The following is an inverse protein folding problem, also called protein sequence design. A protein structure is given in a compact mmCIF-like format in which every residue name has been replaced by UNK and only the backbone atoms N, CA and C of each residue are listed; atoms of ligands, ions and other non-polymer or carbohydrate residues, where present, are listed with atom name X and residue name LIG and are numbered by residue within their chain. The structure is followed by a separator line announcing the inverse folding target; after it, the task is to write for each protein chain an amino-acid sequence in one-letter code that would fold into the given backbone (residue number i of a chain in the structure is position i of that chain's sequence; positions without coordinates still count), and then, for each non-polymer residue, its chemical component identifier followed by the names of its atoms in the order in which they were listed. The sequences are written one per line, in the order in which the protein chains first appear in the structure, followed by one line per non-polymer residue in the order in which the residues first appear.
data_IF_181054742725
#
_entry.id   IF_181054742725
#
_cell.length_a   1.000
_cell.length_b   1.000
_cell.length_c   1.000
_cell.angle_alpha   90.00
_cell.angle_beta   90.00
_cell.angle_gamma   90.00
#
_symmetry.space_group_name_H-M   'P 1'
#
loop_
_entity.id
_entity.type
_entity.pdbx_description
1 polymer ?
#
# COMPACT_ATOMS: atom_id res chain seq x y z
N UNK A 1 6.78 -41.42 -49.59
CA UNK A 1 6.39 -42.29 -48.48
C UNK A 1 5.61 -41.09 -47.72
N UNK A 2 4.28 -42.02 -47.55
CA UNK A 2 3.36 -41.35 -46.62
C UNK A 2 3.75 -41.10 -45.31
N UNK A 3 3.57 -39.81 -44.39
CA UNK A 3 3.74 -40.24 -42.86
C UNK A 3 2.45 -41.15 -42.55
N UNK A 4 2.75 -42.00 -41.31
CA UNK A 4 1.59 -42.46 -40.81
C UNK A 4 0.84 -41.59 -40.62
N UNK A 5 -0.77 -41.99 -40.33
CA UNK A 5 -1.64 -41.51 -40.34
C UNK A 5 -1.68 -41.17 -38.70
N UNK A 6 -1.06 -41.69 -37.86
CA UNK A 6 -1.11 -41.60 -36.09
C UNK A 6 0.47 -40.34 -36.12
N UNK A 7 1.15 -40.23 -36.93
CA UNK A 7 2.41 -39.29 -36.54
C UNK A 7 1.67 -38.19 -37.19
N UNK A 8 0.91 -37.67 -37.82
CA UNK A 8 -0.20 -36.89 -38.65
C UNK A 8 -0.68 -36.23 -37.78
N UNK A 9 -1.61 -37.30 -36.78
CA UNK A 9 -2.50 -36.82 -35.85
C UNK A 9 -1.56 -35.87 -34.30
N UNK A 10 -0.49 -36.51 -34.01
CA UNK A 10 0.13 -36.19 -33.42
C UNK A 10 1.30 -34.79 -33.32
N UNK A 11 1.10 -34.50 -34.36
CA UNK A 11 1.91 -33.05 -34.82
C UNK A 11 0.46 -32.32 -35.09
N UNK A 12 -0.70 -32.72 -35.24
CA UNK A 12 -1.84 -31.56 -35.76
C UNK A 12 -2.15 -31.47 -34.06
N UNK A 13 -2.05 -32.06 -33.51
CA UNK A 13 -2.24 -32.29 -31.74
C UNK A 13 -1.65 -30.93 -31.12
N UNK A 14 -0.04 -31.61 -31.53
CA UNK A 14 1.17 -30.82 -30.85
C UNK A 14 1.08 -29.43 -31.81
N UNK A 15 1.12 -28.81 -32.86
CA UNK A 15 0.54 -27.61 -33.62
C UNK A 15 -0.52 -26.85 -32.96
N UNK A 16 -1.38 -27.51 -32.83
CA UNK A 16 -3.36 -26.87 -31.90
C UNK A 16 -2.45 -26.19 -30.26
N UNK A 17 -1.98 -27.35 -29.48
CA UNK A 17 -1.60 -27.02 -28.44
C UNK A 17 -0.50 -25.76 -28.02
N UNK A 18 0.20 -26.19 -29.36
CA UNK A 18 1.78 -24.75 -29.48
C UNK A 18 0.33 -23.72 -29.89
N UNK A 19 -0.32 -23.63 -30.67
CA UNK A 19 -0.98 -22.20 -30.96
C UNK A 19 -1.90 -21.88 -29.84
N UNK A 20 -2.56 -22.95 -29.33
CA UNK A 20 -3.04 -22.41 -28.08
C UNK A 20 -2.39 -21.87 -26.73
N UNK A 21 -1.12 -22.36 -26.40
CA UNK A 21 -0.21 -21.87 -25.63
C UNK A 21 0.11 -20.43 -25.76
N UNK A 22 0.63 -20.11 -26.71
CA UNK A 22 1.03 -18.97 -28.02
C UNK A 22 -0.21 -17.60 -27.74
N UNK A 23 -1.24 -17.96 -27.73
CA UNK A 23 -2.47 -16.98 -27.88
C UNK A 23 -2.60 -17.23 -26.43
N UNK A 24 -2.85 -17.73 -26.07
CA UNK A 24 -2.87 -17.84 -23.91
C UNK A 24 -1.42 -16.83 -23.64
N UNK A 25 -0.58 -16.79 -24.04
CA UNK A 25 0.63 -16.00 -23.60
C UNK A 25 0.58 -14.52 -24.20
N UNK A 26 0.13 -14.38 -25.66
CA UNK A 26 -0.13 -12.59 -25.85
C UNK A 26 -1.22 -12.32 -25.33
N UNK A 27 -2.31 -13.41 -25.25
CA UNK A 27 -3.43 -12.72 -24.14
C UNK A 27 -3.52 -11.92 -23.04
N UNK A 28 -2.42 -13.00 -22.56
CA UNK A 28 -1.92 -12.49 -20.99
C UNK A 28 -1.20 -10.93 -20.95
N UNK A 29 -0.24 -10.97 -22.22
CA UNK A 29 0.35 -10.10 -22.58
C UNK A 29 -0.73 -8.89 -22.84
N UNK A 30 -1.42 -9.07 -23.57
CA UNK A 30 -2.36 -8.39 -24.05
C UNK A 30 -3.24 -7.27 -22.69
N UNK A 31 -3.92 -8.54 -21.88
CA UNK A 31 -3.96 -8.00 -20.74
C UNK A 31 -3.11 -7.80 -19.58
N UNK A 32 -2.06 -7.45 -19.62
CA UNK A 32 -1.50 -6.65 -18.81
C UNK A 32 -0.88 -5.36 -19.46
N UNK A 33 -1.16 -5.04 -20.51
CA UNK A 33 -0.83 -4.10 -21.42
C UNK A 33 -2.42 -2.86 -21.12
N UNK A 34 -3.77 -3.25 -20.99
CA UNK A 34 -5.10 -2.72 -20.69
C UNK A 34 -4.71 -2.34 -19.09
N UNK A 35 -3.98 -2.88 -18.63
CA UNK A 35 -3.72 -2.31 -16.99
C UNK A 35 -2.91 -1.06 -17.35
N UNK A 36 -1.94 -1.03 -18.30
CA UNK A 36 -1.14 -0.09 -18.10
C UNK A 36 -1.60 0.96 -19.06
N UNK A 37 -2.39 0.73 -20.18
CA UNK A 37 -2.93 1.83 -20.82
C UNK A 37 -4.09 2.47 -19.83
N UNK A 38 -4.74 1.75 -19.14
CA UNK A 38 -5.29 2.37 -18.14
C UNK A 38 -5.12 3.25 -17.14
N UNK A 39 -3.49 2.65 -16.71
CA UNK A 39 -2.48 3.70 -15.74
C UNK A 39 -2.42 4.77 -16.55
N UNK A 40 -1.75 5.00 -17.78
CA UNK A 40 -1.67 6.29 -18.56
C UNK A 40 -2.47 7.04 -18.65
N UNK A 41 -3.61 6.58 -19.18
CA UNK A 41 -5.05 7.73 -19.21
C UNK A 41 -5.42 8.28 -18.23
N UNK A 42 -5.16 7.75 -16.82
CA UNK A 42 -5.05 7.77 -15.19
C UNK A 42 -4.34 8.83 -15.09
N UNK A 43 -3.18 9.11 -15.51
CA UNK A 43 -1.86 9.90 -14.94
C UNK A 43 -1.30 8.94 -13.98
N UNK A 44 -1.33 7.69 -13.93
CA UNK A 44 -0.24 6.97 -13.47
C UNK A 44 0.95 6.27 -14.30
N UNK A 45 2.10 6.10 -13.49
CA UNK A 45 3.15 5.99 -14.03
C UNK A 45 3.50 4.56 -14.13
N UNK A 46 3.61 3.75 -15.57
CA UNK A 46 3.63 2.29 -15.61
C UNK A 46 5.25 1.88 -15.59
N UNK A 47 6.00 1.33 -14.80
CA UNK A 47 7.23 1.33 -14.81
C UNK A 47 7.84 0.16 -15.09
N UNK A 48 7.22 -1.20 -15.26
CA UNK A 48 7.31 -2.41 -15.57
C UNK A 48 5.59 -2.91 -16.21
N UNK A 49 5.87 -3.99 -17.09
CA UNK A 49 4.56 -5.14 -17.36
C UNK A 49 5.62 -6.35 -17.92
N UNK A 50 4.44 -7.25 -17.85
CA UNK A 50 5.32 -8.55 -18.58
C UNK A 50 4.37 -10.02 -18.22
N UNK A 51 4.73 -10.70 -18.65
CA UNK A 51 4.62 -12.18 -18.41
C UNK A 51 5.35 -12.93 -17.69
N UNK A 52 4.85 -14.21 -17.07
CA UNK A 52 5.82 -15.18 -16.47
C UNK A 52 6.10 -14.36 -14.64
N UNK A 53 7.04 -15.40 -14.66
CA UNK A 53 7.23 -15.10 -12.86
C UNK A 53 8.56 -15.87 -12.58
N UNK A 54 9.69 -15.62 -11.49
CA UNK A 54 10.99 -16.17 -11.67
C UNK A 54 12.08 -15.15 -12.95
N UNK A 55 13.25 -15.70 -12.86
CA UNK A 55 14.06 -15.69 -13.83
C UNK A 55 13.89 -14.38 -14.88
N UNK A 56 14.35 -13.45 -15.05
CA UNK A 56 13.73 -13.10 -16.44
C UNK A 56 14.81 -13.65 -17.61
N UNK A 57 14.00 -13.92 -18.61
CA UNK A 57 14.80 -14.43 -20.33
C UNK A 57 14.50 -13.05 -21.06
N UNK A 58 13.99 -12.12 -21.03
CA UNK A 58 13.98 -10.96 -21.57
C UNK A 58 13.03 -9.95 -21.20
N UNK A 59 13.92 -8.93 -21.15
CA UNK A 59 13.95 -7.45 -21.00
C UNK A 59 14.14 -6.36 -21.65
N UNK A 60 13.00 -5.79 -22.36
CA UNK A 60 13.07 -4.65 -23.20
C UNK A 60 12.89 -3.26 -22.62
N UNK A 61 12.77 -2.18 -22.88
CA UNK A 61 12.98 -0.61 -22.18
C UNK A 61 12.27 0.14 -23.79
N UNK A 62 11.27 0.24 -23.17
CA UNK A 62 10.32 0.89 -24.31
C UNK A 62 10.36 2.63 -24.36
N UNK A 63 11.42 3.05 -25.88
CA UNK A 63 11.57 4.29 -25.75
C UNK A 63 10.80 5.19 -25.22
N UNK A 64 8.91 5.65 -25.67
CA UNK A 64 8.48 6.42 -25.19
C UNK A 64 8.41 6.70 -23.86
N UNK A 65 8.52 5.63 -22.79
CA UNK A 65 7.85 6.21 -21.53
C UNK A 65 9.05 5.52 -20.72
N UNK A 66 9.98 5.22 -21.16
CA UNK A 66 10.93 4.66 -20.17
C UNK A 66 10.36 3.16 -19.61
N UNK A 67 8.90 2.60 -19.53
CA UNK A 67 8.41 1.13 -19.59
C UNK A 67 9.37 0.10 -19.56
N UNK A 68 9.32 -0.58 -18.70
CA UNK A 68 9.95 -1.86 -19.13
C UNK A 68 8.86 -3.04 -19.30
N UNK A 69 9.49 -3.91 -20.51
CA UNK A 69 8.65 -4.90 -21.16
C UNK A 69 9.51 -5.91 -20.49
N UNK A 70 8.76 -7.24 -19.71
CA UNK A 70 9.33 -8.68 -19.47
C UNK A 70 9.05 -9.75 -19.83
N UNK A 71 9.88 -10.92 -19.88
CA UNK A 71 9.25 -11.83 -20.12
C UNK A 71 9.71 -12.70 -19.28
N UNK A 72 9.50 -13.66 -18.38
CA UNK A 72 9.99 -14.03 -17.06
C UNK A 72 9.86 -16.06 -17.69
N UNK A 73 10.74 -17.07 -16.95
CA UNK A 73 10.43 -18.44 -17.45
C UNK A 73 8.62 -18.83 -17.22
N UNK A 74 7.91 -18.74 -18.08
CA UNK A 74 6.57 -19.50 -18.05
C UNK A 74 6.62 -20.49 -17.41
N UNK A 75 6.46 -20.59 -16.11
CA UNK A 75 5.78 -21.83 -15.46
C UNK A 75 4.46 -21.88 -16.04
N UNK A 76 3.94 -23.26 -15.41
CA UNK A 76 2.64 -23.70 -15.68
C UNK A 76 1.12 -22.69 -15.89
N UNK A 77 1.77 -21.34 -15.02
CA UNK A 77 0.92 -20.63 -14.57
C UNK A 77 0.71 -19.04 -15.40
N UNK A 78 0.54 -19.14 -16.55
CA UNK A 78 0.54 -18.08 -17.27
C UNK A 78 -0.05 -16.78 -16.66
N UNK A 79 0.61 -16.35 -16.05
CA UNK A 79 0.39 -14.77 -15.35
C UNK A 79 1.03 -13.66 -16.14
N UNK A 80 0.60 -12.65 -15.97
CA UNK A 80 1.96 -11.27 -15.72
C UNK A 80 1.22 -10.21 -14.69
N UNK A 81 2.20 -9.74 -14.79
CA UNK A 81 1.45 -8.21 -13.84
C UNK A 81 2.41 -6.80 -14.21
N UNK A 82 1.33 -5.85 -14.17
CA UNK A 82 1.89 -4.74 -14.55
C UNK A 82 2.30 -3.63 -13.52
N UNK A 83 3.38 -3.22 -13.26
CA UNK A 83 3.78 -2.58 -11.78
C UNK A 83 3.34 -1.29 -12.68
N UNK A 84 2.74 -0.35 -11.34
CA UNK A 84 2.32 1.42 -11.99
C UNK A 84 2.46 1.80 -10.28
N UNK A 85 2.71 3.39 -10.16
CA UNK A 85 2.12 4.41 -9.37
C UNK A 85 1.34 5.41 -9.90
N UNK A 86 0.91 5.80 -8.89
CA UNK A 86 0.66 7.33 -9.15
C UNK A 86 1.18 7.83 -8.25
N UNK A 87 2.18 9.21 -8.97
CA UNK A 87 2.91 10.71 -8.44
C UNK A 87 2.04 11.27 -7.60
N UNK A 88 0.69 11.32 -8.01
CA UNK A 88 -0.07 11.85 -6.85
C UNK A 88 -0.29 11.49 -5.57
N UNK A 89 0.32 10.05 -5.14
CA UNK A 89 0.38 9.61 -3.91
C UNK A 89 -0.86 9.16 -3.40
N UNK A 90 -2.56 9.62 -3.50
CA UNK A 90 -3.66 8.87 -3.74
C UNK A 90 -4.04 8.23 -5.07
N UNK A 91 -4.58 6.99 -5.11
CA UNK A 91 -5.59 6.68 -5.92
C UNK A 91 -6.91 7.00 -5.73
N UNK A 92 -7.51 7.62 -6.53
CA UNK A 92 -8.85 7.70 -6.71
C UNK A 92 -9.77 6.01 -6.72
N UNK A 93 -10.79 6.37 -6.56
CA UNK A 93 -11.67 4.96 -6.44
C UNK A 93 -12.01 4.28 -7.86
N UNK A 94 -12.27 5.37 -8.93
CA UNK A 94 -12.24 5.70 -10.11
C UNK A 94 -10.92 5.55 -10.91
N UNK A 95 -9.66 5.82 -10.53
CA UNK A 95 -8.36 5.39 -10.98
C UNK A 95 -7.83 3.77 -10.38
N UNK A 96 -9.03 3.55 -9.33
CA UNK A 96 -8.74 1.68 -8.98
C UNK A 96 -9.33 0.89 -9.63
N UNK A 97 -10.96 1.58 -9.90
CA UNK A 97 -11.65 0.48 -11.00
C UNK A 97 -11.19 0.40 -12.06
N UNK A 98 -10.69 2.28 -13.03
CA UNK A 98 -10.17 1.86 -14.42
C UNK A 98 -8.95 0.88 -14.40
N UNK A 99 -8.08 0.98 -13.72
CA UNK A 99 -6.47 0.05 -13.39
C UNK A 99 -6.92 -1.23 -13.55
N UNK A 100 -7.61 -1.68 -12.75
CA UNK A 100 -8.42 -3.04 -12.05
C UNK A 100 -9.24 -3.83 -13.63
N UNK A 101 -9.64 -2.70 -14.16
CA UNK A 101 -10.71 -3.32 -15.42
C UNK A 101 -10.12 -3.50 -16.54
N UNK A 102 -8.69 -2.44 -16.84
CA UNK A 102 -8.06 -2.35 -18.29
C UNK A 102 -7.74 -3.44 -18.63
N UNK A 103 -7.48 -4.81 -18.14
CA UNK A 103 -7.15 -6.13 -18.95
C UNK A 103 -7.90 -6.64 -19.11
N UNK A 104 -8.68 -6.35 -18.29
CA UNK A 104 -10.60 -7.32 -18.92
C UNK A 104 -11.18 -6.51 -20.46
N UNK A 105 -11.00 -5.39 -20.25
CA UNK A 105 -11.53 -4.71 -20.91
C UNK A 105 -11.09 -4.41 -22.37
N UNK A 106 -9.58 -4.94 -22.43
CA UNK A 106 -8.92 -4.80 -23.86
C UNK A 106 -8.95 -6.71 -24.37
N UNK A 107 -9.10 -7.35 -23.30
CA UNK A 107 -9.72 -8.93 -23.95
C UNK A 107 -10.74 -8.98 -24.56
N UNK A 108 -11.82 -8.30 -23.85
CA UNK A 108 -13.36 -7.79 -24.17
C UNK A 108 -13.29 -7.59 -25.64
N UNK A 109 -12.23 -6.76 -26.19
CA UNK A 109 -12.22 -6.10 -27.34
C UNK A 109 -11.60 -7.06 -28.29
N UNK A 110 -10.83 -7.73 -27.53
CA UNK A 110 -9.97 -8.52 -28.62
C UNK A 110 -10.82 -9.85 -28.92
N UNK A 111 -12.06 -10.21 -27.89
CA UNK A 111 -13.01 -11.19 -28.45
C UNK A 111 -13.87 -10.53 -29.24
N UNK A 112 -14.05 -9.15 -29.08
CA UNK A 112 -15.73 -8.94 -30.20
C UNK A 112 -15.00 -8.42 -31.96
N UNK A 113 -13.63 -8.16 -31.70
CA UNK A 113 -12.76 -8.06 -33.19
C UNK A 113 -12.98 -9.88 -33.49
N UNK A 114 -12.60 -10.91 -33.08
CA UNK A 114 -12.17 -11.70 -32.97
C UNK A 114 -13.89 -12.43 -33.91
N UNK A 115 -14.31 -12.09 -33.20
CA UNK A 115 -16.51 -12.67 -33.13
C UNK A 115 -16.73 -12.03 -34.49
N UNK A 116 -16.28 -10.54 -34.89
CA UNK A 116 -16.68 -9.91 -36.05
C UNK A 116 -15.66 -10.52 -37.00
N UNK A 117 -14.79 -11.01 -36.76
CA UNK A 117 -13.84 -11.12 -37.96
C UNK A 117 -14.70 -12.91 -38.50
N UNK A 118 -15.13 -13.40 -37.52
CA UNK A 118 -15.20 -14.63 -38.32
C UNK A 118 -16.88 -14.61 -38.95
N UNK A 119 -17.88 -13.44 -38.34
CA UNK A 119 -19.22 -13.48 -39.19
C UNK A 119 -18.45 -12.86 -40.80
N UNK A 120 -17.67 -12.09 -40.98
CA UNK A 120 -17.21 -11.11 -41.68
C UNK A 120 -16.43 -12.36 -42.80
N UNK A 121 -15.64 -13.00 -42.30
CA UNK A 121 -14.75 -14.14 -43.56
C UNK A 121 -15.70 -15.02 -43.76
N UNK A 122 -16.82 -15.63 -43.10
CA UNK A 122 -17.97 -16.37 -43.39
C UNK A 122 -18.56 -16.35 -45.31
N UNK A 123 -18.32 -15.09 -45.03
CA UNK A 123 -18.77 -14.89 -46.46
C UNK A 123 -18.31 -14.99 -47.88
N UNK A 124 -16.66 -15.26 -47.25
CA UNK A 124 -15.15 -15.52 -48.46
C UNK A 124 -14.81 -17.30 -48.06
N UNK A 125 -15.81 -17.97 -47.89
CA UNK A 125 -15.33 -19.43 -47.70
C UNK A 125 -13.63 -19.29 -47.41
N UNK A 126 -13.27 -19.19 -46.52
CA UNK A 126 -11.92 -19.34 -45.97
C UNK A 126 -11.61 -20.89 -45.24
N UNK A 127 -10.40 -21.38 -46.00
CA UNK A 127 -10.48 -22.70 -45.40
C UNK A 127 -10.58 -23.02 -43.93
N UNK A 128 -11.39 -23.73 -43.36
CA UNK A 128 -11.85 -24.00 -41.84
C UNK A 128 -10.43 -24.00 -41.28
N UNK A 129 -9.61 -24.70 -41.30
CA UNK A 129 -8.62 -25.10 -40.96
C UNK A 129 -7.35 -23.87 -40.65
N UNK A 130 -7.19 -22.81 -41.13
CA UNK A 130 -6.32 -22.17 -41.44
C UNK A 130 -6.84 -20.66 -41.24
N UNK A 131 -7.88 -20.47 -40.79
CA UNK A 131 -8.45 -19.25 -40.35
C UNK A 131 -9.72 -19.00 -39.11
N UNK A 132 -10.19 -20.18 -39.44
CA UNK A 132 -11.86 -19.90 -38.57
C UNK A 132 -11.31 -21.13 -37.16
N UNK A 133 -10.48 -22.57 -36.86
CA UNK A 133 -9.94 -22.46 -35.99
C UNK A 133 -9.04 -21.70 -34.79
N UNK A 134 -7.75 -20.88 -35.87
CA UNK A 134 -7.27 -19.70 -34.89
C UNK A 134 -8.08 -18.88 -34.17
N UNK A 135 -8.54 -18.09 -35.17
CA UNK A 135 -10.03 -16.98 -34.59
C UNK A 135 -10.58 -17.59 -33.40
N UNK A 136 -11.39 -18.65 -33.84
CA UNK A 136 -11.52 -19.29 -32.33
C UNK A 136 -11.34 -19.57 -31.64
N UNK A 137 -9.87 -19.70 -31.20
CA UNK A 137 -9.20 -19.94 -30.44
C UNK A 137 -9.15 -18.13 -29.47
N UNK A 138 -8.31 -17.73 -30.19
CA UNK A 138 -8.48 -16.58 -29.90
C UNK A 138 -9.44 -15.34 -29.29
N UNK A 139 -10.62 -15.72 -30.49
CA UNK A 139 -12.45 -15.66 -29.69
C UNK A 139 -12.63 -16.07 -27.81
N UNK A 140 -12.17 -17.74 -28.16
CA UNK A 140 -12.95 -18.25 -26.60
C UNK A 140 -11.55 -18.14 -25.66
N UNK A 141 -10.42 -17.71 -25.75
CA UNK A 141 -9.28 -17.48 -24.98
C UNK A 141 -9.39 -16.28 -24.34
N UNK A 142 -9.69 -15.21 -25.07
CA UNK A 142 -10.03 -13.85 -24.69
C UNK A 142 -11.31 -13.76 -24.12
N UNK A 143 -12.41 -14.24 -24.83
CA UNK A 143 -13.75 -14.65 -23.64
C UNK A 143 -13.71 -14.98 -22.05
N UNK A 144 -12.80 -15.90 -22.04
CA UNK A 144 -12.88 -16.92 -20.89
C UNK A 144 -12.33 -15.51 -20.08
N UNK A 145 -10.83 -15.07 -20.07
CA UNK A 145 -9.84 -14.14 -19.51
C UNK A 145 -10.94 -13.02 -19.15
N UNK A 146 -11.10 -12.37 -19.82
CA UNK A 146 -12.23 -11.53 -19.82
C UNK A 146 -13.21 -11.05 -19.02
N UNK A 147 -14.09 -12.63 -18.97
CA UNK A 147 -14.91 -13.19 -18.26
C UNK A 147 -14.81 -13.49 -16.89
N UNK A 148 -13.33 -14.13 -16.36
CA UNK A 148 -13.09 -14.75 -15.46
C UNK A 148 -11.97 -13.29 -14.61
N UNK A 149 -11.19 -12.83 -14.83
CA UNK A 149 -10.92 -11.72 -14.06
C UNK A 149 -11.85 -10.97 -13.68
N UNK A 150 -13.03 -10.52 -13.97
CA UNK A 150 -14.61 -10.12 -13.26
C UNK A 150 -15.18 -10.90 -11.97
N UNK A 151 -14.40 -11.99 -11.84
CA UNK A 151 -14.67 -12.86 -10.74
C UNK A 151 -14.00 -12.58 -9.99
N UNK A 152 -14.44 -11.82 -8.66
CA UNK A 152 -13.64 -11.77 -7.21
C UNK A 152 -13.75 -12.81 -6.73
N UNK A 153 -12.11 -13.09 -6.91
CA UNK A 153 -11.06 -14.40 -6.36
C UNK A 153 -10.12 -13.91 -5.55
N UNK A 154 -9.02 -14.30 -5.33
CA UNK A 154 -7.33 -14.59 -4.65
C UNK A 154 -6.74 -16.09 -4.50
N UNK A 155 -5.93 -15.62 -5.29
CA UNK A 155 -4.60 -16.48 -6.32
C UNK A 155 -3.62 -16.08 -5.44
N UNK A 156 -3.41 -17.79 -4.86
CA UNK A 156 -2.36 -17.31 -4.34
C UNK A 156 -0.75 -18.13 -5.52
N UNK A 157 -0.03 -17.02 -5.42
CA UNK A 157 1.34 -17.19 -6.01
C UNK A 157 2.63 -17.64 -4.98
N UNK A 158 2.78 -18.58 -5.35
CA UNK A 158 3.79 -18.72 -4.80
C UNK A 158 4.99 -18.10 -4.32
N UNK A 159 5.81 -17.03 -5.30
CA UNK A 159 6.70 -16.21 -5.20
C UNK A 159 6.16 -14.37 -4.73
N UNK A 160 4.57 -14.61 -5.29
CA UNK A 160 4.01 -12.96 -4.98
C UNK A 160 3.10 -13.09 -3.88
N UNK A 161 2.97 -13.95 -3.17
CA UNK A 161 1.84 -14.38 -1.98
C UNK A 161 0.58 -14.85 -2.65
N UNK A 162 -0.25 -14.09 -1.71
CA UNK A 162 -1.94 -13.83 -2.18
C UNK A 162 -2.05 -12.60 -2.97
N UNK A 163 -2.23 -12.84 -4.34
CA UNK A 163 -3.03 -11.52 -4.90
C UNK A 163 -4.52 -11.21 -5.35
N UNK A 164 -5.19 -10.39 -5.09
CA UNK A 164 -6.45 -10.38 -5.46
C UNK A 164 -6.91 -10.51 -6.93
N UNK A 165 -7.90 -10.90 -7.79
CA UNK A 165 -8.82 -10.89 -8.89
C UNK A 165 -8.94 -9.60 -9.48
N UNK A 166 -8.71 -9.34 -10.59
CA UNK A 166 -8.99 -7.74 -10.87
C UNK A 166 -10.51 -7.28 -10.29
N UNK A 167 -11.14 -8.49 -10.08
CA UNK A 167 -12.54 -7.99 -10.02
C UNK A 167 -13.12 -7.61 -8.27
N UNK A 168 -12.10 -8.58 -7.68
CA UNK A 168 -11.67 -8.19 -6.16
C UNK A 168 -11.35 -6.86 -6.24
N UNK A 169 -10.08 -6.37 -6.84
CA UNK A 169 -9.51 -5.07 -6.57
C UNK A 169 -10.99 -4.21 -6.93
N UNK A 170 -11.82 -4.24 -7.89
CA UNK A 170 -12.88 -3.25 -8.13
C UNK A 170 -14.23 -3.13 -7.42
N UNK A 171 -13.92 -4.52 -6.82
CA UNK A 171 -15.25 -4.70 -5.77
C UNK A 171 -15.00 -3.80 -4.32
N UNK A 172 -13.03 -4.37 -4.30
CA UNK A 172 -12.80 -3.64 -3.21
C UNK A 172 -12.55 -2.35 -2.90
N UNK A 173 -12.76 -1.56 -4.72
CA UNK A 173 -12.78 0.01 -4.51
C UNK A 173 -14.41 0.39 -4.60
N UNK A 174 -15.28 -0.02 -4.93
CA UNK A 174 -16.49 0.03 -4.88
C UNK A 174 -17.16 0.24 -3.62
N UNK A 175 -16.71 -0.64 -2.96
CA UNK A 175 -16.92 -0.92 -1.69
C UNK A 175 -15.86 -1.20 -0.92
N UNK A 176 -15.10 -0.16 -0.12
CA UNK A 176 -13.68 -0.30 0.49
C UNK A 176 -14.84 -1.51 1.99
N UNK A 177 -15.43 -1.59 2.39
CA UNK A 177 -16.19 -2.18 3.73
C UNK A 177 -16.24 -3.54 3.61
N UNK A 178 -16.80 -4.25 2.55
CA UNK A 178 -16.68 -5.20 1.71
C UNK A 178 -15.56 -6.05 1.40
N UNK A 179 -14.73 -5.24 1.31
CA UNK A 179 -12.90 -5.95 1.16
C UNK A 179 -12.33 -6.05 2.81
N UNK A 180 -13.23 -5.69 3.74
CA UNK A 180 -12.67 -6.14 5.13
C UNK A 180 -13.35 -7.49 4.95
N UNK A 181 -13.28 -9.07 4.61
CA UNK A 181 -13.36 -10.02 4.72
C UNK A 181 -12.90 -10.36 5.96
N UNK A 182 -12.01 -9.80 6.97
CA UNK A 182 -11.34 -10.13 8.19
C UNK A 182 -10.82 -8.38 8.90
N UNK A 183 -11.64 -8.15 9.69
CA UNK A 183 -11.37 -6.71 10.68
C UNK A 183 -10.08 -5.75 10.80
N UNK A 184 -9.67 -5.87 9.66
CA UNK A 184 -8.46 -4.90 9.33
C UNK A 184 -8.56 -3.90 8.04
N UNK A 185 -8.83 -2.98 8.60
CA UNK A 185 -9.11 -1.87 7.44
C UNK A 185 -8.44 -1.88 6.06
N UNK A 186 -8.97 -1.10 5.35
CA UNK A 186 -7.67 -0.71 4.16
C UNK A 186 -6.48 -0.13 4.93
N UNK A 187 -6.43 0.12 5.75
CA UNK A 187 -5.37 1.38 6.31
C UNK A 187 -4.55 0.54 7.20
N UNK A 188 -5.17 -0.77 7.89
CA UNK A 188 -4.04 -0.98 8.99
C UNK A 188 -3.26 -2.05 8.18
N UNK A 189 -3.33 -2.39 6.44
CA UNK A 189 -2.71 -2.91 5.86
C UNK A 189 -2.12 -2.15 4.70
N UNK A 190 -1.96 -0.82 4.78
CA UNK A 190 -0.97 -0.01 3.99
C UNK A 190 0.62 -0.07 4.68
N UNK A 191 0.64 0.27 6.37
CA UNK A 191 2.20 0.20 6.67
C UNK A 191 3.16 -0.80 6.47
N UNK A 192 2.35 -1.92 7.38
CA UNK A 192 3.05 -3.21 6.83
C UNK A 192 2.81 -3.81 5.23
N UNK A 193 1.83 -3.36 4.53
CA UNK A 193 1.86 -3.92 3.11
C UNK A 193 3.16 -3.14 2.53
N UNK A 194 3.39 -2.21 2.78
CA UNK A 194 4.80 -1.22 1.65
C UNK A 194 6.00 -2.30 2.33
N UNK A 195 5.85 -2.72 3.86
CA UNK A 195 6.94 -3.78 3.94
C UNK A 195 7.11 -5.31 3.41
N UNK A 196 5.73 -5.52 3.03
CA UNK A 196 5.41 -7.02 2.55
C UNK A 196 5.60 -6.89 1.20
N UNK A 197 5.25 -5.75 0.60
CA UNK A 197 5.56 -6.05 -1.12
C UNK A 197 7.10 -5.83 -1.21
N UNK A 198 7.94 -4.58 -0.44
CA UNK A 198 9.18 -4.71 -0.62
C UNK A 198 9.38 -5.90 -0.36
N UNK A 199 9.49 -6.96 0.30
CA UNK A 199 10.03 -8.45 1.04
C UNK A 199 9.75 -8.93 -0.14
N UNK A 200 8.87 -9.16 -0.48
CA UNK A 200 8.43 -10.24 -1.30
C UNK A 200 8.43 -10.03 -2.67
N UNK A 201 9.17 -8.22 -3.54
CA UNK A 201 8.99 -8.05 -4.99
C UNK A 201 10.39 -7.96 -5.37
N UNK A 202 11.01 -7.43 -3.96
CA UNK A 202 12.49 -6.88 -4.02
C UNK A 202 13.21 -7.55 -4.87
N UNK A 203 13.88 -8.86 -5.39
CA UNK A 203 14.39 -9.52 -5.86
C UNK A 203 13.79 -9.77 -7.42
N UNK A 204 12.39 -10.00 -7.64
CA UNK A 204 11.84 -9.20 -9.00
C UNK A 204 12.00 -8.51 -9.64
N UNK A 205 11.96 -7.47 -8.66
CA UNK A 205 12.15 -5.68 -9.32
C UNK A 205 13.64 -5.64 -9.87
N UNK A 206 14.76 -6.17 -8.61
CA UNK A 206 15.92 -6.72 -9.25
C UNK A 206 16.23 -6.79 -10.20
N UNK A 207 16.01 -8.33 -10.22
CA UNK A 207 16.03 -8.87 -11.43
C UNK A 207 15.93 -8.51 -13.22
N UNK A 208 14.35 -7.99 -13.28
CA UNK A 208 13.89 -7.55 -14.20
C UNK A 208 14.77 -5.94 -14.42
N UNK A 209 15.46 -5.30 -13.47
CA UNK A 209 16.04 -4.19 -13.64
C UNK A 209 14.90 -2.77 -13.37
N UNK A 210 13.79 -2.70 -12.86
CA UNK A 210 13.05 -1.82 -12.32
C UNK A 210 13.55 -1.25 -10.77
N UNK A 211 14.98 -0.19 -11.35
CA UNK A 211 15.34 0.39 -10.12
C UNK A 211 13.92 1.14 -9.73
N UNK A 212 13.10 1.90 -10.63
CA UNK A 212 11.98 3.08 -10.23
C UNK A 212 10.77 2.65 -8.72
N UNK A 213 10.46 1.07 -9.66
CA UNK A 213 9.52 0.53 -9.10
C UNK A 213 10.19 -0.15 -7.40
N UNK A 214 11.41 -0.44 -7.26
CA UNK A 214 11.96 -0.42 -6.22
C UNK A 214 12.49 0.75 -5.34
N UNK A 215 13.05 1.88 -6.03
CA UNK A 215 12.81 3.07 -5.05
C UNK A 215 11.72 3.54 -4.83
N UNK A 216 10.35 3.38 -5.13
CA UNK A 216 9.37 3.77 -4.44
C UNK A 216 8.75 2.87 -3.63
N UNK A 217 8.85 1.45 -3.65
CA UNK A 217 8.53 0.87 -2.62
C UNK A 217 9.82 0.89 -1.47
N UNK A 218 11.02 1.76 -1.86
CA UNK A 218 11.96 1.29 -0.50
C UNK A 218 11.27 2.92 0.13
N UNK A 219 11.28 3.96 -0.39
CA UNK A 219 10.45 5.21 0.14
C UNK A 219 9.74 4.94 1.06
N UNK A 220 8.21 4.55 0.25
CA UNK A 220 7.27 3.59 1.40
C UNK A 220 7.61 3.02 2.65
N UNK A 221 8.88 1.74 2.21
CA UNK A 221 9.25 0.92 3.62
C UNK A 221 9.70 1.80 4.18
N UNK A 222 10.93 3.07 4.15
CA UNK A 222 11.08 3.44 4.99
C UNK A 222 10.10 4.90 5.94
N UNK A 223 8.97 5.13 5.19
CA UNK A 223 7.84 5.60 5.93
C UNK A 223 7.38 4.59 7.26
N UNK A 224 7.16 3.27 6.55
CA UNK A 224 6.30 1.79 7.42
C UNK A 224 7.73 1.99 8.90
N UNK A 225 8.71 1.83 8.52
CA UNK A 225 9.65 1.74 9.73
C UNK A 225 9.81 2.84 10.68
N UNK A 226 10.14 4.24 10.03
CA UNK A 226 10.20 4.80 10.45
C UNK A 226 8.19 4.92 12.00
N UNK A 227 7.40 5.02 11.09
CA UNK A 227 5.96 4.63 12.03
C UNK A 227 5.86 3.84 12.99
N UNK A 228 6.93 2.51 12.67
CA UNK A 228 7.05 1.52 13.98
C UNK A 228 8.28 1.65 14.79
N UNK A 229 8.97 2.92 14.73
CA UNK A 229 10.32 3.14 15.64
C UNK A 229 11.47 2.59 15.23
N UNK A 230 11.73 2.18 14.13
CA UNK A 230 12.92 1.19 13.17
C UNK A 230 13.59 2.44 12.36
N UNK A 231 14.15 3.49 13.26
CA UNK A 231 14.84 4.38 12.79
C UNK A 231 15.84 3.81 11.70
N UNK A 232 16.87 2.99 12.02
CA UNK A 232 17.96 2.69 11.38
C UNK A 232 17.96 1.77 9.90
N UNK A 233 16.10 1.27 10.56
CA UNK A 233 15.99 0.34 9.03
C UNK A 233 15.16 1.17 7.77
N UNK A 234 14.65 2.19 8.14
CA UNK A 234 14.05 3.38 7.72
C UNK A 234 15.62 3.87 6.73
N UNK A 235 17.11 4.48 7.62
CA UNK A 235 17.89 5.37 7.24
C UNK A 235 18.29 4.51 5.97
N UNK A 236 18.32 3.20 6.16
CA UNK A 236 18.91 2.11 5.40
C UNK A 236 18.01 2.27 3.89
N UNK A 237 17.02 2.11 4.34
CA UNK A 237 15.66 2.07 2.98
C UNK A 237 16.15 3.56 2.48
N UNK A 238 15.99 4.48 3.09
CA UNK A 238 15.90 5.65 2.09
C UNK A 238 17.29 6.16 1.44
N UNK A 239 18.91 5.69 1.92
CA UNK A 239 19.72 5.29 1.44
C UNK A 239 19.64 5.06 0.07
N UNK A 240 19.47 3.84 0.20
CA UNK A 240 19.66 3.05 -0.83
C UNK A 240 18.33 3.42 -1.83
N UNK A 241 17.25 3.63 -1.45
CA UNK A 241 16.27 4.39 -2.53
C UNK A 241 17.55 6.03 -3.33
N UNK A 242 17.91 6.65 -2.49
CA UNK A 242 18.76 8.07 -3.13
C UNK A 242 19.23 7.74 -4.21
N UNK A 243 20.39 6.29 -3.87
CA UNK A 243 21.22 5.92 -5.32
C UNK A 243 20.58 5.19 -6.29
N UNK A 244 19.39 5.31 -5.94
CA UNK A 244 19.06 4.40 -7.54
C UNK A 244 18.77 5.29 -8.41
N UNK A 245 18.95 5.02 -9.80
CA UNK A 245 18.42 5.62 -11.00
C UNK A 245 17.06 5.71 -11.39
N UNK A 246 16.63 6.49 -11.72
CA UNK A 246 15.14 6.84 -12.15
C UNK A 246 14.77 7.15 -13.21
N UNK A 247 13.61 7.05 -13.64
CA UNK A 247 12.70 7.81 -14.45
C UNK A 247 12.76 9.00 -14.41
N UNK A 248 12.60 10.18 -14.94
CA UNK A 248 12.75 11.24 -14.61
C UNK A 248 11.28 11.90 -13.69
N UNK A 249 10.58 11.27 -14.67
CA UNK A 249 8.67 11.36 -14.23
C UNK A 249 8.97 11.34 -12.38
N UNK A 250 9.80 10.48 -11.77
CA UNK A 250 9.65 9.86 -10.64
C UNK A 250 10.42 11.02 -9.84
N UNK A 251 11.43 11.66 -10.31
CA UNK A 251 12.29 12.60 -9.66
C UNK A 251 11.81 13.68 -8.33
N UNK A 252 10.55 14.20 -9.00
CA UNK A 252 10.02 14.95 -8.25
C UNK A 252 9.34 14.44 -6.89
N UNK A 253 8.74 13.13 -6.97
CA UNK A 253 8.12 11.99 -6.18
C UNK A 253 9.50 12.08 -5.14
N UNK A 254 10.83 11.37 -5.55
CA UNK A 254 11.70 11.09 -4.80
C UNK A 254 12.42 12.55 -3.97
N UNK A 255 12.89 13.82 -4.45
CA UNK A 255 13.01 14.92 -3.56
C UNK A 255 11.79 15.11 -2.63
N UNK A 256 10.61 15.05 -3.07
CA UNK A 256 9.56 15.50 -2.17
C UNK A 256 9.86 13.94 -0.77
N UNK A 257 10.01 13.24 -1.10
CA UNK A 257 9.69 12.15 0.24
C UNK A 257 11.42 11.94 0.52
N UNK A 258 12.54 12.50 -0.01
CA UNK A 258 13.69 12.46 0.51
C UNK A 258 13.49 14.16 1.43
N UNK A 259 12.81 14.78 1.46
CA UNK A 259 13.06 15.75 2.23
C UNK A 259 12.07 15.85 3.61
N UNK A 260 10.34 15.16 3.33
CA UNK A 260 9.87 14.55 4.20
C UNK A 260 10.62 13.59 4.96
N UNK A 261 11.33 12.65 4.67
CA UNK A 261 11.98 11.41 5.22
C UNK A 261 13.69 11.92 6.21
N UNK A 262 14.04 12.95 5.53
CA UNK A 262 15.61 13.61 5.97
C UNK A 262 14.82 14.18 7.51
N UNK A 263 14.27 15.01 7.50
CA UNK A 263 13.39 15.52 8.47
C UNK A 263 12.95 14.82 9.67
N UNK A 264 12.08 13.71 9.32
CA UNK A 264 11.89 12.78 10.16
C UNK A 264 12.62 11.93 11.00
N UNK A 265 13.67 11.46 9.83
CA UNK A 265 15.24 11.15 10.89
C UNK A 265 16.39 12.46 11.00
N UNK A 266 15.70 13.04 10.98
CA UNK A 266 16.82 14.32 12.10
C UNK A 266 17.93 14.15 11.26
N UNK A 267 17.99 14.13 9.72
CA UNK A 267 18.81 14.43 9.34
C UNK A 267 19.03 15.28 8.77
N UNK A 268 17.81 16.46 8.04
CA UNK A 268 17.72 17.67 7.30
C UNK A 268 18.72 18.82 8.26
N UNK A 269 19.40 19.59 7.52
CA UNK A 269 20.06 20.74 8.05
C UNK A 269 19.20 21.79 8.24
N UNK A 270 18.18 22.22 7.34
CA UNK A 270 17.32 22.68 7.50
C UNK A 270 15.43 22.28 7.44
N UNK A 271 15.11 22.00 8.49
CA UNK A 271 14.13 21.02 8.53
C UNK A 271 12.79 21.79 7.86
N UNK A 272 12.95 23.54 7.95
CA UNK A 272 11.62 23.87 7.29
C UNK A 272 11.34 23.86 5.86
N UNK A 273 13.01 24.21 5.40
CA UNK A 273 13.09 24.80 4.21
C UNK A 273 12.96 23.28 2.95
N UNK A 274 12.90 21.59 3.88
CA UNK A 274 12.91 20.95 3.20
C UNK A 274 11.54 20.26 3.46
N UNK A 275 10.93 20.78 4.15
CA UNK A 275 9.43 20.75 3.83
C UNK A 275 8.89 21.41 3.16
N UNK A 276 9.57 22.83 2.99
CA UNK A 276 8.87 23.78 1.96
C UNK A 276 9.05 23.00 0.11
N UNK A 277 10.22 22.76 0.51
CA UNK A 277 11.15 21.97 -0.86
C UNK A 277 9.75 21.29 -1.18
N UNK A 278 9.86 19.83 -0.26
CA UNK A 278 8.50 18.75 -0.36
C UNK A 278 7.31 19.14 -0.54
N UNK A 279 6.57 20.21 0.15
CA UNK A 279 5.54 20.42 -0.35
C UNK A 279 5.56 20.86 -1.62
N UNK A 280 6.14 21.45 -2.34
CA UNK A 280 6.33 22.47 -3.58
C UNK A 280 6.02 21.58 -4.88
N UNK A 281 7.19 20.30 -4.21
CA UNK A 281 7.06 19.28 -5.28
C UNK A 281 5.82 18.09 -5.27
N UNK A 282 5.60 18.43 -4.04
CA UNK A 282 4.22 17.22 -3.83
C UNK A 282 3.03 18.08 -4.69
N UNK A 283 2.75 19.16 -4.00
CA UNK A 283 2.27 20.31 -5.24
C UNK A 283 1.94 20.21 -6.93
N UNK A 284 3.34 20.10 -7.49
CA UNK A 284 3.78 20.18 -9.03
C UNK A 284 3.08 19.09 -9.39
N UNK A 285 3.16 18.09 -8.48
CA UNK A 285 2.65 16.52 -9.19
C UNK A 285 1.28 16.44 -8.94
N UNK A 286 0.29 17.29 -8.34
CA UNK A 286 -0.92 16.96 -7.50
C UNK A 286 -0.91 16.04 -6.80
N UNK A 287 0.30 15.98 -6.06
CA UNK A 287 -0.23 14.98 -4.61
C UNK A 287 -0.85 14.95 -3.35
N UNK A 288 -1.68 15.41 -3.39
CA UNK A 288 -2.53 16.04 -2.37
C UNK A 288 -2.11 15.36 -1.10
N UNK A 289 -2.14 13.95 -1.24
CA UNK A 289 -1.48 12.97 0.27
C UNK A 289 -0.55 12.80 0.52
N UNK A 290 0.67 13.69 -0.41
CA UNK A 290 1.92 14.03 -0.16
C UNK A 290 2.02 15.59 0.64
N UNK A 291 1.27 16.33 0.14
CA UNK A 291 1.00 17.71 1.09
C UNK A 291 0.36 17.66 2.31
N UNK A 292 -0.50 16.86 2.82
CA UNK A 292 -1.11 16.08 3.81
C UNK A 292 -0.03 15.54 4.45
N UNK A 293 1.07 14.97 3.94
CA UNK A 293 1.86 14.41 4.83
C UNK A 293 2.94 15.25 5.42
N UNK A 294 3.48 15.81 4.24
CA UNK A 294 4.01 17.54 5.28
C UNK A 294 3.47 18.28 5.86
N UNK A 295 1.88 18.48 5.90
CA UNK A 295 1.36 19.02 6.75
C UNK A 295 1.13 18.51 7.97
N UNK A 296 1.29 17.12 8.32
CA UNK A 296 1.48 16.62 9.65
C UNK A 296 2.49 16.47 10.25
N UNK A 297 3.88 16.21 9.02
CA UNK A 297 5.23 16.31 9.93
C UNK A 297 5.45 17.93 10.55
N UNK A 298 4.87 18.80 9.83
CA UNK A 298 4.65 20.11 10.63
C UNK A 298 4.01 20.45 11.87
N UNK A 299 2.90 19.30 11.63
CA UNK A 299 2.17 19.23 13.04
C UNK A 299 3.08 18.36 13.92
N UNK A 300 3.53 17.32 13.96
CA UNK A 300 4.46 16.94 14.99
C UNK A 300 5.48 17.57 15.50
N UNK A 301 6.11 18.80 14.61
CA UNK A 301 7.22 19.92 15.04
C UNK A 301 6.07 20.79 15.99
N UNK A 302 5.02 20.98 15.94
CA UNK A 302 4.48 22.08 16.78
C UNK A 302 4.20 22.23 17.79
N UNK A 303 4.64 20.99 18.71
CA UNK A 303 5.37 20.87 20.15
C UNK A 303 6.47 21.65 20.29
N UNK A 304 7.02 22.21 19.28
CA UNK A 304 8.60 23.06 19.64
C UNK A 304 7.87 24.08 19.10
N UNK A 305 7.13 24.79 18.87
CA UNK A 305 6.49 25.82 18.22
C UNK A 305 6.64 27.08 19.97
N UNK A 306 5.95 27.76 19.33
CA UNK A 306 5.35 28.56 20.99
C UNK A 306 3.88 28.45 20.52
N UNK A 307 3.00 28.55 21.84
CA UNK A 307 1.59 28.25 22.32
C UNK A 307 0.66 28.80 20.89
N UNK A 308 0.91 30.62 20.70
CA UNK A 308 0.10 31.33 19.53
C UNK A 308 0.19 30.36 17.98
N UNK A 309 1.40 30.37 18.34
CA UNK A 309 2.06 29.98 16.69
C UNK A 309 1.04 28.35 16.31
N UNK A 310 1.22 27.47 17.41
CA UNK A 310 0.46 26.03 17.08
C UNK A 310 -0.94 26.46 16.64
N UNK A 311 -1.58 27.19 17.77
CA UNK A 311 -3.29 27.02 17.34
C UNK A 311 -3.73 28.06 15.99
N UNK A 312 -2.80 28.86 14.98
CA UNK A 312 -2.90 29.63 14.42
C UNK A 312 -2.53 28.09 13.21
N UNK A 313 -1.07 27.44 12.87
CA UNK A 313 -0.93 26.62 12.37
C UNK A 313 -1.94 25.34 12.13
N UNK A 314 -2.43 24.95 13.75
CA UNK A 314 -3.22 24.03 13.70
C UNK A 314 -4.58 24.43 12.83
N UNK A 315 -5.49 25.59 13.26
CA UNK A 315 -6.41 26.11 12.17
C UNK A 315 -6.37 26.09 10.89
N UNK A 316 -5.17 26.49 10.52
CA UNK A 316 -4.93 26.76 8.82
C UNK A 316 -5.03 25.38 8.58
N UNK A 317 -4.30 23.73 9.34
CA UNK A 317 -4.69 22.99 8.71
C UNK A 317 -5.74 22.12 8.87
N UNK A 318 -6.42 22.45 10.11
CA UNK A 318 -8.11 22.01 10.15
C UNK A 318 -8.83 22.52 8.51
N UNK A 319 -8.71 23.83 8.22
CA UNK A 319 -9.47 24.26 7.26
C UNK A 319 -8.97 23.69 5.79
N UNK A 320 -7.71 22.82 5.44
CA UNK A 320 -6.76 22.03 4.82
C UNK A 320 -7.29 20.78 4.78
N UNK A 321 -7.49 20.23 5.61
CA UNK A 321 -7.62 19.52 5.72
C UNK A 321 -8.87 18.06 5.33
N UNK A 322 -8.59 17.38 4.53
CA UNK A 322 -9.79 15.91 3.79
C UNK A 322 -10.12 14.79 4.95
N UNK A 323 -11.02 14.41 4.33
CA UNK A 323 -11.51 13.01 5.35
C UNK A 323 -9.98 11.77 5.79
N UNK A 324 -8.81 11.58 4.70
CA UNK A 324 -7.86 11.12 5.81
C UNK A 324 -6.92 11.57 6.34
N UNK A 325 -7.23 12.42 5.90
CA UNK A 325 -5.91 13.41 6.75
C UNK A 325 -6.40 14.02 8.45
N UNK A 326 -7.75 14.05 8.87
CA UNK A 326 -8.41 13.92 9.75
C UNK A 326 -7.82 13.62 10.77
N UNK A 327 -7.91 12.13 10.50
CA UNK A 327 -7.28 11.28 11.97
C UNK A 327 -6.32 11.69 12.33
N UNK A 328 -5.01 11.77 11.45
CA UNK A 328 -4.02 12.16 12.06
C UNK A 328 -3.86 13.92 12.41
N UNK A 329 -4.63 14.82 11.78
CA UNK A 329 -4.91 16.10 12.57
C UNK A 329 -5.34 15.98 13.92
N UNK A 330 -6.75 14.68 13.92
CA UNK A 330 -6.83 15.13 15.26
C UNK A 330 -6.22 14.08 16.31
N UNK A 331 -5.22 12.96 16.06
CA UNK A 331 -4.20 12.56 16.62
C UNK A 331 -2.92 13.41 17.07
N UNK A 332 -2.75 14.54 16.32
CA UNK A 332 -1.86 15.37 16.62
C UNK A 332 -1.99 16.42 17.52
N UNK A 333 -3.61 16.73 17.53
CA UNK A 333 -3.94 17.83 18.51
C UNK A 333 -4.22 17.61 19.67
N UNK A 334 -4.80 16.25 19.58
CA UNK A 334 -4.80 15.26 21.52
C UNK A 334 -3.34 15.14 21.55
N UNK A 335 -2.11 14.93 20.96
CA UNK A 335 -0.74 14.30 21.73
C UNK A 335 -0.17 16.05 21.73
N UNK A 336 -0.41 17.17 21.38
CA UNK A 336 0.05 18.53 21.44
C UNK A 336 -0.50 19.24 22.98
N UNK A 337 -2.27 18.66 22.66
CA UNK A 337 -3.22 19.51 24.12
C UNK A 337 -2.96 18.19 24.97
N UNK A 338 -2.39 17.27 25.12
CA UNK A 338 -2.56 16.33 26.21
C UNK A 338 -0.95 16.47 26.58
N UNK A 339 0.29 16.96 25.85
CA UNK A 339 1.38 17.10 25.89
C UNK A 339 1.23 18.64 27.18
N UNK A 340 0.94 19.87 26.51
CA UNK A 340 0.66 20.95 27.34
C UNK A 340 -0.69 20.60 28.70
N UNK A 341 -1.25 19.47 28.76
CA UNK A 341 -1.88 19.36 29.73
C UNK A 341 -1.27 18.67 31.04
N UNK A 342 0.46 17.91 30.64
CA UNK A 342 1.00 17.70 31.78
C UNK A 342 1.81 18.74 32.44
N UNK A 343 2.17 19.66 31.98
CA UNK A 343 2.47 21.09 32.38
C UNK A 343 1.97 21.50 33.68
N UNK A 344 2.68 21.34 35.02
CA UNK A 344 1.86 22.15 36.18
C UNK A 344 0.50 22.91 36.02
N UNK A 345 0.92 23.76 35.59
CA UNK A 345 0.13 25.38 35.55
C UNK A 345 -0.89 24.95 34.76
N UNK A 346 -1.23 24.41 33.87
CA UNK A 346 -2.41 23.53 32.73
C UNK A 346 -2.69 22.66 32.66
N UNK A 347 -3.00 21.83 34.03
CA UNK A 347 -4.23 20.49 34.29
C UNK A 347 -5.50 21.58 35.35
N UNK A 348 -6.14 22.12 34.77
CA UNK A 348 -7.87 22.39 34.92
C UNK A 348 -8.44 21.49 34.26
N UNK A 349 -9.52 21.59 35.23
CA UNK A 349 -10.85 20.71 35.04
C UNK A 349 -11.00 20.82 32.97
N UNK A 350 -10.77 22.11 32.39
CA UNK A 350 -11.01 22.00 31.48
C UNK A 350 -10.79 21.60 30.12
N UNK A 351 -8.93 21.63 30.48
CA UNK A 351 -8.17 20.64 29.85
C UNK A 351 -8.65 19.62 29.80
N UNK A 352 -8.83 18.73 30.85
CA UNK A 352 -9.70 17.21 30.81
C UNK A 352 -11.10 17.35 29.69
N UNK A 353 -11.93 17.90 29.84
CA UNK A 353 -13.01 18.11 28.90
C UNK A 353 -13.12 18.08 27.82
N UNK A 354 -11.96 18.88 27.49
CA UNK A 354 -11.40 19.65 25.83
C UNK A 354 -10.82 18.01 25.56
N UNK A 355 -10.08 17.73 26.42
CA UNK A 355 -9.13 15.78 25.72
C UNK A 355 -10.34 14.89 25.42
N UNK A 356 -11.37 15.18 26.51
CA UNK A 356 -12.49 14.02 26.21
C UNK A 356 -13.13 14.40 24.72
N UNK A 357 -13.45 15.65 24.41
CA UNK A 357 -14.25 15.94 23.40
C UNK A 357 -13.30 15.57 21.58
N UNK A 358 -12.06 15.48 22.00
CA UNK A 358 -10.98 15.43 21.07
C UNK A 358 -11.03 14.18 21.12
N UNK A 359 -10.92 12.75 21.74
CA UNK A 359 -10.85 11.71 21.66
C UNK A 359 -12.33 10.95 21.44
N UNK A 360 -13.29 11.55 21.36
CA UNK A 360 -14.37 11.04 21.13
C UNK A 360 -14.70 11.50 19.56
N UNK A 361 -13.91 12.29 19.03
CA UNK A 361 -13.96 12.42 17.38
C UNK A 361 -13.18 12.24 16.98
N UNK A 362 -12.08 11.75 17.44
CA UNK A 362 -10.69 10.27 17.12
C UNK A 362 -11.21 9.62 16.72
N UNK A 363 -12.35 8.85 17.81
CA UNK A 363 -13.55 7.52 17.76
C UNK A 363 -13.64 7.83 16.63
N UNK A 364 -14.87 9.22 16.11
CA UNK A 364 -15.94 8.53 15.33
C UNK A 364 -14.92 8.49 14.39
N UNK A 365 -14.30 9.18 13.97
CA UNK A 365 -13.30 9.25 12.63
C UNK A 365 -12.00 7.86 12.43
N UNK A 366 -11.53 7.17 13.93
CA UNK A 366 -10.72 5.72 13.09
C UNK A 366 -11.89 4.52 12.74
N UNK A 367 -13.01 4.58 13.27
CA UNK A 367 -14.08 3.68 12.32
C UNK A 367 -14.17 4.03 10.51
N UNK A 368 -14.22 5.36 10.65
CA UNK A 368 -13.81 5.28 9.00
C UNK A 368 -12.06 4.96 8.54
N UNK A 369 -11.50 5.27 9.09
CA UNK A 369 -10.01 5.65 8.90
C UNK A 369 -8.73 4.67 10.25
N UNK A 370 -8.92 3.34 10.11
CA UNK A 370 -8.47 3.05 11.57
C UNK A 370 -6.87 2.89 11.06
N UNK A 371 -5.84 3.31 11.99
CA UNK A 371 -4.72 3.45 11.99
C UNK A 371 -4.21 2.74 13.43
N UNK A 372 -3.76 1.37 13.55
CA UNK A 372 -3.43 0.95 15.06
C UNK A 372 -1.93 1.79 15.28
N UNK A 373 -0.83 2.17 14.83
CA UNK A 373 0.03 3.06 14.48
C UNK A 373 -0.79 4.41 15.32
N UNK A 374 -1.58 5.16 14.78
CA UNK A 374 -1.79 6.09 15.37
C UNK A 374 -2.37 5.62 16.88
N UNK A 375 -3.43 4.97 16.81
CA UNK A 375 -4.09 4.53 17.73
C UNK A 375 -3.10 4.63 19.04
N UNK A 376 -2.08 4.01 18.92
CA UNK A 376 -1.00 3.68 19.99
C UNK A 376 -0.54 4.48 20.37
N UNK A 377 0.12 5.85 19.68
CA UNK A 377 0.36 7.28 19.80
C UNK A 377 -0.59 8.06 21.23
N UNK A 378 -2.08 8.05 20.42
CA UNK A 378 -2.92 8.63 20.65
C UNK A 378 -3.41 8.42 22.33
N UNK A 379 -3.97 6.88 22.33
CA UNK A 379 -4.11 6.32 23.39
C UNK A 379 -3.31 6.52 24.45
N UNK A 380 -2.04 6.05 24.27
CA UNK A 380 -1.25 6.17 25.20
C UNK A 380 -0.60 7.65 26.22
N UNK A 381 -0.58 9.22 25.02
CA UNK A 381 -1.06 10.14 25.23
C UNK A 381 -1.74 10.78 26.39
N UNK A 382 -3.39 10.18 25.50
CA UNK A 382 -4.47 9.75 26.35
C UNK A 382 -4.34 9.67 28.35
N UNK A 383 -3.69 8.06 28.24
CA UNK A 383 -3.20 7.36 29.50
C UNK A 383 -2.46 8.56 30.44
N UNK A 384 -1.41 9.03 30.09
CA UNK A 384 -0.67 9.44 30.80
C UNK A 384 -1.26 10.95 30.98
N UNK A 385 -1.75 11.70 30.66
CA UNK A 385 -2.25 12.75 30.92
C UNK A 385 -3.33 12.47 31.91
N UNK A 386 -4.50 11.40 31.33
CA UNK A 386 -5.14 11.27 32.88
C UNK A 386 -4.71 10.59 33.94
N UNK A 387 -3.32 9.93 33.67
CA UNK A 387 -2.77 9.83 35.12
C UNK A 387 -2.09 10.39 35.65
N UNK A 388 -1.27 11.41 34.99
CA UNK A 388 -1.15 12.82 35.74
C UNK A 388 -2.03 13.52 36.26
N UNK A 389 -2.96 14.07 36.01
CA UNK A 389 -4.83 14.42 36.87
C UNK A 389 -4.88 13.61 37.82
N UNK A 390 -4.33 12.45 37.98
CA UNK A 390 -4.99 11.17 38.97
C UNK A 390 -5.96 10.70 38.78
N UNK A 391 -6.99 10.54 37.44
CA UNK A 391 -7.99 9.47 36.63
C UNK A 391 -7.01 8.51 36.77
N UNK A 392 -7.04 7.33 37.56
CA UNK A 392 -6.21 6.37 37.27
C UNK A 392 -7.15 5.19 36.73
N UNK A 393 -8.52 5.12 36.45
CA UNK A 393 -9.39 4.43 35.84
C UNK A 393 -9.50 4.55 34.39
N UNK A 394 -9.90 6.21 34.38
CA UNK A 394 -9.75 6.57 32.99
C UNK A 394 -8.47 6.37 32.04
N UNK A 395 -7.34 6.73 33.14
CA UNK A 395 -5.97 6.08 32.30
C UNK A 395 -6.26 4.01 32.05
N UNK A 396 -6.68 3.59 33.08
CA UNK A 396 -6.22 2.02 32.66
C UNK A 396 -7.00 2.13 31.34
N UNK A 397 -8.46 2.55 31.32
CA UNK A 397 -9.12 2.68 29.49
C UNK A 397 -8.07 2.93 28.98
N UNK A 398 -7.30 3.94 28.61
CA UNK A 398 -6.63 4.46 27.68
C UNK A 398 -5.55 3.69 27.18
N UNK A 399 -4.85 3.02 28.57
CA UNK A 399 -3.85 2.01 27.96
C UNK A 399 -4.06 0.49 27.15
N UNK A 400 -5.51 0.25 27.98
CA UNK A 400 -5.85 -0.88 27.33
C UNK A 400 -6.09 -1.01 25.74
N UNK A 401 -6.79 0.42 25.37
CA UNK A 401 -6.79 0.49 24.05
C UNK A 401 -5.51 0.87 23.19
N UNK A 402 -4.36 1.20 24.01
CA UNK A 402 -3.29 1.31 23.67
C UNK A 402 -2.48 0.04 23.25
N UNK A 403 -2.83 -0.93 24.23
CA UNK A 403 -1.73 -2.31 24.40
C UNK A 403 -2.83 -3.09 23.02
N UNK A 404 -4.54 -2.59 22.95
CA UNK A 404 -5.07 -3.43 21.68
C UNK A 404 -4.62 -3.17 20.57
N UNK A 405 -4.05 -1.63 20.33
CA UNK A 405 -3.74 -1.30 19.02
C UNK A 405 -2.20 -1.68 18.62
N UNK A 406 -1.67 -1.68 19.65
CA UNK A 406 -0.14 -2.47 19.96
C UNK A 406 0.03 -3.47 19.31
N UNK A 407 -1.11 -4.64 20.16
CA UNK A 407 -1.19 -6.00 19.47
C UNK A 407 -1.70 -6.13 18.00
N UNK A 408 -2.11 -5.29 18.00
CA UNK A 408 -2.80 -5.45 16.35
C UNK A 408 -1.18 -5.05 15.32
N UNK A 409 -0.89 -4.24 15.57
CA UNK A 409 0.47 -3.82 15.03
C UNK A 409 1.08 -5.12 14.52
N UNK A 410 1.43 -6.09 16.00
CA UNK A 410 2.55 -6.79 16.52
C UNK A 410 2.05 -8.09 15.67
N UNK A 411 0.49 -8.38 15.38
CA UNK A 411 -0.15 -9.36 14.72
C UNK A 411 0.58 -9.16 12.73
N UNK A 412 0.20 -8.25 12.70
CA UNK A 412 0.08 -7.39 11.47
C UNK A 412 1.43 -7.65 10.61
N UNK A 413 2.98 -7.74 11.65
CA UNK A 413 4.42 -7.82 11.13
C UNK A 413 4.88 -9.65 11.56
N UNK A 414 3.24 -10.53 11.45
CA UNK A 414 4.06 -12.07 11.16
C UNK A 414 4.81 -12.35 10.23
N UNK A 415 4.69 -11.63 9.12
CA UNK A 415 5.56 -11.64 8.09
C UNK A 415 6.64 -11.67 8.32
N UNK A 416 7.29 -11.03 9.20
CA UNK A 416 8.47 -9.92 9.46
C UNK A 416 9.35 -10.51 10.94
N UNK A 417 9.35 -11.44 11.06
CA UNK A 417 10.10 -11.91 12.35
C UNK A 417 11.02 -11.07 13.26
N UNK A 418 11.93 -10.89 12.97
CA UNK A 418 12.80 -9.39 13.39
C UNK A 418 12.65 -8.52 13.47
N UNK A 419 11.36 -7.89 12.90
CA UNK A 419 11.00 -6.56 13.08
C UNK A 419 9.42 -6.51 14.28
N UNK A 420 9.32 -7.96 14.31
CA UNK A 420 8.52 -8.29 15.23
C UNK A 420 8.63 -7.89 16.17
N UNK A 421 9.64 -8.65 16.52
CA UNK A 421 10.54 -9.14 18.08
C UNK A 421 11.03 -7.62 18.57
N UNK A 422 11.81 -7.05 17.49
CA UNK A 422 11.98 -5.68 18.24
C UNK A 422 10.93 -4.50 18.25
N UNK A 423 9.64 -4.57 17.74
CA UNK A 423 8.72 -3.95 17.83
C UNK A 423 8.08 -4.07 19.48
N UNK A 424 8.24 -5.43 19.90
CA UNK A 424 7.43 -6.35 20.97
C UNK A 424 8.71 -5.42 22.19
N UNK A 425 9.86 -5.46 21.48
CA UNK A 425 10.67 -4.86 22.88
C UNK A 425 10.91 -3.58 23.21
N UNK A 426 10.01 -2.90 22.07
CA UNK A 426 9.84 -1.47 21.98
C UNK A 426 8.70 -1.00 22.92
N UNK A 427 7.94 -2.01 23.04
CA UNK A 427 6.90 -1.61 23.76
C UNK A 427 6.76 -1.73 25.31
N UNK A 428 7.87 -2.40 25.71
CA UNK A 428 8.01 -2.67 27.15
C UNK A 428 7.64 -0.71 27.90
N UNK A 429 8.61 0.03 27.67
CA UNK A 429 7.61 1.32 28.20
C UNK A 429 6.26 1.38 28.47
N UNK A 430 5.77 0.94 27.29
CA UNK A 430 3.71 1.62 27.56
C UNK A 430 3.26 0.12 28.06
N UNK A 431 3.85 -1.24 28.16
CA UNK A 431 3.23 -1.81 29.28
C UNK A 431 3.59 -1.83 30.64
N UNK A 432 4.80 -1.53 30.86
CA UNK A 432 5.03 -0.95 32.27
C UNK A 432 4.08 0.08 32.70
N UNK A 433 3.87 1.08 31.76
CA UNK A 433 2.85 2.03 32.70
C UNK A 433 1.87 1.43 32.74
N UNK A 434 1.27 0.69 31.90
CA UNK A 434 0.10 0.25 31.79
C UNK A 434 -0.38 -0.97 33.14
N UNK A 435 0.88 -1.50 33.27
CA UNK A 435 1.14 -2.41 34.42
C UNK A 435 1.02 -1.88 35.90
N UNK A 436 2.00 -0.50 36.08
CA UNK A 436 1.73 0.22 37.15
C UNK A 436 0.10 0.95 37.62
N UNK A 437 -0.19 1.29 36.32
CA UNK A 437 -1.72 1.95 36.60
C UNK A 437 -2.80 0.87 37.06
N UNK A 438 -2.71 -0.26 36.15
CA UNK A 438 -3.67 -1.65 36.96
C UNK A 438 -3.25 -1.15 38.65
N UNK A 439 -1.86 -2.00 38.95
CA UNK A 439 -1.52 -2.30 40.31
C UNK A 439 -1.79 -1.45 41.29
N UNK A 440 -1.96 0.45 40.90
CA UNK A 440 -2.72 1.15 41.78
C UNK A 440 -4.00 1.06 41.59
N UNK A 441 -4.46 0.27 41.03
CA UNK A 441 -6.14 0.33 40.87
C UNK A 441 -6.67 -0.80 41.68
N UNK A 442 -5.64 -1.72 42.07
CA UNK A 442 -6.01 -3.05 42.41
C UNK A 442 -6.25 -4.22 41.58
N UNK A 443 -5.71 -3.79 40.09
CA UNK A 443 -5.95 -4.93 38.91
C UNK A 443 -4.93 -6.04 38.73
N UNK A 444 -4.45 -6.24 39.57
CA UNK A 444 -3.33 -7.52 39.79
C UNK A 444 -3.20 -8.66 38.59
N UNK A 445 -4.33 -9.09 38.30
CA UNK A 445 -4.64 -9.90 37.14
C UNK A 445 -4.27 -9.53 35.65
N UNK A 446 -4.73 -7.75 35.75
CA UNK A 446 -4.90 -7.48 34.26
C UNK A 446 -3.28 -6.76 34.24
N UNK A 447 -2.30 -6.21 35.43
CA UNK A 447 -1.08 -6.37 35.49
C UNK A 447 -0.13 -7.61 35.05
N UNK A 448 -0.59 -8.61 35.31
CA UNK A 448 0.02 -10.30 34.88
C UNK A 448 -0.44 -10.24 33.24
N UNK A 449 -1.91 -10.12 32.83
CA UNK A 449 -1.66 -10.10 31.75
C UNK A 449 -1.49 -9.16 30.64
N UNK A 450 -0.88 -8.12 31.03
CA UNK A 450 -0.22 -7.04 30.03
C UNK A 450 1.53 -7.33 29.87
N UNK A 451 1.68 -8.29 31.03
CA UNK A 451 3.09 -8.41 30.76
C UNK A 451 3.34 -9.85 29.91
N UNK A 452 2.72 -10.59 29.12
CA UNK A 452 2.51 -11.53 28.60
C UNK A 452 1.66 -11.38 27.12
N UNK A 453 1.55 -9.97 26.94
CA UNK A 453 0.75 -9.76 25.96
C UNK A 453 1.43 -10.02 24.35
N UNK A 454 2.84 -9.59 24.40
CA UNK A 454 4.32 -10.14 23.47
C UNK A 454 4.87 -11.43 23.90
N UNK A 455 4.30 -12.44 22.82
CA UNK A 455 4.99 -13.60 23.58
C UNK A 455 6.45 -13.24 23.42
N UNK A 456 7.18 -13.43 23.91
CA UNK A 456 8.78 -14.21 23.57
C UNK A 456 8.95 -15.08 22.82
N UNK A 457 10.12 -15.59 21.31
CA UNK A 457 9.73 -16.39 20.70
C UNK A 457 10.95 -17.32 21.32
N UNK A 458 9.91 -18.39 21.78
CA UNK A 458 11.40 -19.41 22.32
C UNK A 458 12.01 -19.96 21.30
#
# INVERSE_FOLDING_TARGET
MLLPPILLLILAVAASLLWLLLVLALSVLAHEFGHALAAWASGMVVTSLGIGSGKPLLVVRLPAAGTLLYFCRLGLRFSGVTWTFSPKGEVSRWQEILLASGGSLVNAGIALVSAWALTAFETLQPPFLTVWMPTVTVLLVNSVLALSFFVPHRTRHPEQGTLPSDGLQMVSALYPAYALGGQYGRQSVRFTGSLRTLTQQRAFWESIGDTTMLCVALLRAADSYLRLGEREAALACWREASDLPLLAAVEGYRRAWSGLLAVRLGTAADPAVSLDLAEAEFRAVGDRSGVDRVTLERLTRLGNLPPADREVELAALQSRAGAPLLLSVLGARITLQATAAMEPDCASGESAARIELLVSRYDAARIAYPSPVTDVHVYEMVARVRAAAGDEGGAAIAYERALAASRRVFLALAFLPDVQERYAARQGPLIEAARLCCLRLGRSADAERYARLFPARG
#
